data_IF_047952041813
#
_entry.id   IF_047952041813
#
_cell.length_a   1.000
_cell.length_b   1.000
_cell.length_c   1.000
_cell.angle_alpha   90.00
_cell.angle_beta   90.00
_cell.angle_gamma   90.00
#
_symmetry.space_group_name_H-M   'P 1'
#
loop_
_entity.id
_entity.type
_entity.pdbx_description
1 polymer ?
#
# COMPACT_ATOMS: atom_id res chain seq x y z
N UNK A 1 -18.42 15.38 6.60
CA UNK A 1 -16.66 15.49 6.27
C UNK A 1 -16.43 14.94 4.86
N UNK A 2 -15.77 16.33 4.31
CA UNK A 2 -14.89 15.86 3.14
C UNK A 2 -13.75 14.93 3.25
N UNK A 3 -13.85 13.96 3.15
CA UNK A 3 -12.43 13.12 2.75
C UNK A 3 -11.72 13.57 1.35
N UNK A 4 -10.99 14.23 1.29
CA UNK A 4 -10.26 14.99 -0.03
C UNK A 4 -9.29 14.00 -0.30
N UNK A 5 -9.60 13.37 -1.66
CA UNK A 5 -8.08 12.89 -1.71
C UNK A 5 -6.71 13.68 -2.22
N UNK A 6 -5.94 13.64 -1.11
CA UNK A 6 -4.66 14.20 -1.20
C UNK A 6 -3.60 14.17 -2.32
N UNK A 7 -3.69 12.56 -2.65
CA UNK A 7 -2.54 11.94 -3.75
C UNK A 7 -3.13 10.63 -3.66
N UNK A 8 -2.83 10.63 -5.57
CA UNK A 8 -3.07 8.52 -6.38
C UNK A 8 -1.88 8.29 -6.66
N UNK A 9 -1.62 7.08 -6.93
CA UNK A 9 -0.63 7.05 -7.65
C UNK A 9 -0.99 5.33 -8.39
N UNK A 10 -0.83 5.53 -9.11
CA UNK A 10 -1.56 4.34 -10.07
C UNK A 10 0.07 4.10 -11.09
N UNK A 11 -0.67 3.43 -12.25
CA UNK A 11 0.70 2.58 -13.42
C UNK A 11 2.12 1.65 -12.43
N UNK A 12 2.26 1.42 -13.41
CA UNK A 12 4.02 0.55 -12.77
C UNK A 12 3.57 0.27 -11.46
N UNK A 13 4.02 0.93 -10.43
CA UNK A 13 3.33 0.82 -9.37
C UNK A 13 2.37 -0.09 -9.19
N UNK A 14 1.22 0.19 -9.27
CA UNK A 14 0.20 -0.37 -9.47
C UNK A 14 -0.04 -1.50 -9.97
N UNK A 15 0.43 -1.88 -11.23
CA UNK A 15 0.39 -3.23 -11.57
C UNK A 15 1.42 -3.88 -10.93
N UNK A 16 2.27 -3.87 -10.77
CA UNK A 16 3.33 -4.50 -9.55
C UNK A 16 2.57 -5.02 -8.11
N UNK A 17 1.97 -3.73 -7.63
CA UNK A 17 1.05 -4.42 -6.19
C UNK A 17 -0.35 -4.99 -6.89
N UNK A 18 -0.72 -5.65 -7.83
CA UNK A 18 -1.98 -6.23 -8.05
C UNK A 18 -1.30 -7.74 -8.39
N UNK A 19 -0.04 -7.47 -8.73
CA UNK A 19 0.79 -9.18 -9.00
C UNK A 19 1.15 -9.88 -7.76
N UNK A 20 1.51 -9.01 -6.67
CA UNK A 20 2.16 -9.06 -5.59
C UNK A 20 1.22 -9.82 -4.51
N UNK A 21 -0.13 -9.21 -4.63
CA UNK A 21 -1.50 -9.16 -3.92
C UNK A 21 -1.66 -10.79 -4.49
N UNK A 22 -1.66 -11.32 -5.42
CA UNK A 22 -2.01 -12.44 -5.74
C UNK A 22 -1.34 -13.69 -5.69
N UNK A 23 -0.09 -13.13 -6.03
CA UNK A 23 0.72 -14.49 -6.13
C UNK A 23 1.76 -14.57 -5.10
N UNK A 24 2.11 -13.38 -4.24
CA UNK A 24 2.98 -13.89 -3.08
C UNK A 24 2.86 -12.84 -2.37
N UNK A 25 2.26 -12.57 -1.43
CA UNK A 25 1.96 -11.22 -0.68
C UNK A 25 2.92 -11.27 0.80
N UNK A 26 3.78 -9.86 0.76
CA UNK A 26 4.76 -10.35 1.75
C UNK A 26 4.46 -9.96 3.22
N UNK A 27 3.38 -9.99 3.45
CA UNK A 27 2.84 -10.35 5.03
C UNK A 27 1.35 -10.32 5.83
N UNK A 28 1.21 -9.72 6.73
CA UNK A 28 -0.23 -10.28 6.74
C UNK A 28 -0.64 -8.81 6.29
N UNK A 29 -0.31 -7.46 6.54
CA UNK A 29 -1.11 -6.43 5.89
C UNK A 29 -0.92 -6.38 4.39
N UNK A 30 -0.20 -7.27 3.91
CA UNK A 30 0.17 -7.10 2.26
C UNK A 30 -0.78 -7.77 1.83
N UNK A 31 -1.58 -9.32 2.80
CA UNK A 31 -2.50 -10.18 2.25
C UNK A 31 -3.77 -9.53 2.69
N UNK A 32 -4.27 -8.58 3.34
CA UNK A 32 -5.70 -7.67 3.35
C UNK A 32 -5.88 -6.72 2.46
N UNK A 33 -4.91 -6.67 1.56
CA UNK A 33 -5.36 -5.70 0.58
C UNK A 33 -5.90 -6.64 -0.80
N UNK A 34 -6.62 -6.49 -1.14
CA UNK A 34 -7.93 -7.03 -2.56
C UNK A 34 -7.33 -6.50 -3.71
N UNK A 35 -7.24 -7.21 -5.27
CA UNK A 35 -6.59 -6.83 -6.06
C UNK A 35 -8.58 -6.79 -6.61
N UNK A 36 -9.26 -7.22 -6.33
CA UNK A 36 -10.70 -6.97 -6.92
C UNK A 36 -11.42 -6.14 -5.77
N UNK A 37 -11.27 -5.50 -4.82
CA UNK A 37 -12.11 -5.24 -3.91
C UNK A 37 -11.11 -3.92 -3.03
N UNK A 38 -12.06 -2.83 -2.71
CA UNK A 38 -11.54 -1.74 -2.81
C UNK A 38 -11.18 -2.23 -0.84
N UNK A 39 -9.52 -1.63 -0.71
CA UNK A 39 -9.38 -2.09 0.85
C UNK A 39 -8.84 -0.76 1.72
N UNK A 40 -9.06 -0.49 2.58
CA UNK A 40 -8.21 0.79 3.62
C UNK A 40 -8.18 0.50 4.63
N UNK A 41 -6.82 1.08 4.54
CA UNK A 41 -5.82 1.32 5.81
C UNK A 41 -5.97 2.44 6.75
N UNK A 42 -6.38 2.59 8.46
CA UNK A 42 -6.92 3.45 8.97
C UNK A 42 -5.03 4.23 9.65
N UNK A 43 -4.43 5.15 9.89
CA UNK A 43 -3.36 5.42 10.67
C UNK A 43 -2.68 4.21 11.20
N UNK A 44 -3.78 3.70 12.50
CA UNK A 44 -3.14 2.79 13.42
C UNK A 44 -2.58 1.63 12.48
N UNK A 45 -3.53 0.84 11.88
CA UNK A 45 -3.12 -0.17 10.53
C UNK A 45 -1.84 0.28 9.97
N UNK A 46 -1.60 1.25 9.01
CA UNK A 46 -0.20 1.99 8.16
C UNK A 46 0.83 1.35 9.33
N UNK A 47 1.10 1.74 10.61
CA UNK A 47 2.08 1.52 11.44
C UNK A 47 2.57 0.11 11.11
N UNK A 48 1.82 -0.67 11.39
CA UNK A 48 1.99 -2.21 11.32
C UNK A 48 2.74 -2.59 9.80
N UNK A 49 1.68 -1.74 9.01
CA UNK A 49 2.35 -1.73 7.04
C UNK A 49 3.50 -1.51 6.44
N UNK A 50 3.84 0.08 7.44
CA UNK A 50 5.27 0.44 7.83
C UNK A 50 6.72 -0.56 7.84
N UNK A 51 6.04 -1.58 9.30
CA UNK A 51 7.04 -1.96 9.66
C UNK A 51 7.06 -3.49 9.26
N UNK A 52 6.20 -4.10 8.26
CA UNK A 52 6.05 -5.27 7.75
C UNK A 52 6.62 -4.78 6.14
N UNK A 53 6.34 -3.71 5.45
CA UNK A 53 7.61 -2.82 4.64
C UNK A 53 9.19 -2.54 4.60
N UNK A 54 9.36 -2.30 5.93
CA UNK A 54 10.72 -2.55 5.94
C UNK A 54 11.82 -3.82 6.34
N UNK A 55 10.74 -4.62 6.65
CA UNK A 55 11.22 -6.05 6.99
C UNK A 55 10.95 -6.95 5.61
N UNK A 56 10.31 -6.02 4.49
CA UNK A 56 10.59 -6.96 3.40
C UNK A 56 11.81 -6.43 2.64
N UNK A 57 12.17 -7.88 2.19
CA UNK A 57 13.50 -7.36 0.84
C UNK A 57 12.41 -8.18 -0.50
N UNK A 58 12.82 -6.67 -1.20
CA UNK A 58 12.29 -6.47 -2.80
C UNK A 58 13.22 -7.68 -3.66
N UNK A 59 12.41 -8.04 -4.54
CA UNK A 59 13.30 -9.35 -5.37
C UNK A 59 13.37 -8.61 -6.50
N UNK A 60 12.85 -7.18 -7.01
CA UNK A 60 13.07 -7.02 -8.31
C UNK A 60 12.92 -5.18 -7.87
N UNK A 61 13.48 -4.52 -9.12
CA UNK A 61 13.41 -3.02 -8.88
C UNK A 61 12.29 -2.48 -9.33
N UNK A 62 10.94 -3.17 -9.74
CA UNK A 62 9.91 -3.06 -9.34
C UNK A 62 9.11 -3.17 -8.21
N UNK A 63 9.28 -4.37 -7.62
CA UNK A 63 9.10 -4.63 -6.13
C UNK A 63 9.62 -3.48 -5.13
N UNK A 64 11.14 -2.83 -5.53
CA UNK A 64 11.60 -1.95 -5.00
C UNK A 64 10.73 -0.59 -5.20
N UNK A 65 10.51 -0.26 -5.92
CA UNK A 65 9.48 1.17 -6.27
C UNK A 65 8.51 1.18 -6.07
N UNK A 66 7.36 -0.07 -6.28
CA UNK A 66 6.48 -0.51 -5.38
C UNK A 66 6.48 0.41 -3.91
N UNK A 67 7.53 -0.67 -2.97
CA UNK A 67 7.44 -0.40 -1.79
C UNK A 67 7.71 0.82 -1.16
N UNK A 68 8.66 1.40 -2.01
CA UNK A 68 8.77 3.13 -1.98
C UNK A 68 7.84 3.68 -1.73
N UNK A 69 6.67 3.59 -2.78
CA UNK A 69 5.49 4.27 -3.50
C UNK A 69 4.85 3.84 -2.18
N UNK A 70 4.29 2.61 -1.46
CA UNK A 70 3.62 2.12 -0.21
C UNK A 70 3.75 3.29 1.10
N UNK A 71 5.53 2.79 1.34
CA UNK A 71 6.47 3.66 2.21
C UNK A 71 5.67 4.96 2.05
N UNK A 72 5.92 5.66 1.23
CA UNK A 72 5.38 7.35 0.92
C UNK A 72 4.09 7.85 1.39
N UNK A 73 2.90 6.64 0.73
CA UNK A 73 2.05 6.78 0.71
C UNK A 73 1.11 6.70 1.92
N UNK A 74 1.66 5.59 3.11
CA UNK A 74 1.40 5.31 4.12
C UNK A 74 1.51 6.52 5.48
N UNK A 75 3.01 6.53 5.43
CA UNK A 75 4.01 8.02 5.99
C UNK A 75 2.79 9.47 5.26
N UNK A 76 2.60 9.59 4.38
CA UNK A 76 1.57 10.76 3.92
C UNK A 76 0.35 10.67 4.56
N UNK A 77 -0.48 9.49 4.74
CA UNK A 77 -2.04 8.98 5.61
C UNK A 77 -1.67 9.61 6.79
N UNK A 78 -0.53 8.84 7.39
CA UNK A 78 -0.33 8.86 8.69
C UNK A 78 -0.24 10.21 9.57
N UNK A 79 0.80 11.44 8.70
CA UNK A 79 1.45 12.63 9.03
C UNK A 79 -0.16 13.68 9.28
N UNK A 80 -0.95 12.99 8.04
CA UNK A 80 -2.26 13.79 8.19
C UNK A 80 -3.60 13.28 8.59
N UNK A 81 -3.16 12.29 9.44
CA UNK A 81 -4.53 11.27 9.86
C UNK A 81 -5.39 10.98 9.27
N UNK A 82 -5.08 10.68 8.08
CA UNK A 82 -5.69 9.93 7.41
C UNK A 82 -6.08 9.00 7.37
N UNK A 83 -6.16 8.36 5.61
CA UNK A 83 -6.73 6.49 5.42
C UNK A 83 -6.16 6.58 4.15
N UNK A 84 -5.26 5.68 3.85
CA UNK A 84 -4.90 4.79 2.87
C UNK A 84 -5.42 3.53 1.92
N UNK A 85 -6.48 4.38 0.98
CA UNK A 85 -6.84 3.60 0.58
C UNK A 85 -7.11 3.17 -1.30
N UNK A 86 -6.71 1.90 -1.41
CA UNK A 86 -6.14 0.52 -2.21
C UNK A 86 -7.65 0.54 -3.25
N UNK A 87 -7.90 0.60 -4.28
CA UNK A 87 -8.55 0.79 -5.30
C UNK A 87 -8.38 -1.03 -5.94
N UNK A 88 -9.71 -1.94 -6.01
CA UNK A 88 -9.94 -2.78 -6.96
C UNK A 88 -10.51 -2.83 -7.82
N UNK A 89 -10.19 -2.61 -8.98
CA UNK A 89 -11.11 -2.14 -10.57
C UNK A 89 -10.36 -3.19 -11.32
#
# INVERSE_FOLDING_TARGET
>A
MNHNEIESFSGAAADTLSDIVLDSPTGPMMRGIHKYADTMFNAYQLKFFLEELDSANPRSDSERELFSVLRRASESAIRQQGYLWFSGD
#
